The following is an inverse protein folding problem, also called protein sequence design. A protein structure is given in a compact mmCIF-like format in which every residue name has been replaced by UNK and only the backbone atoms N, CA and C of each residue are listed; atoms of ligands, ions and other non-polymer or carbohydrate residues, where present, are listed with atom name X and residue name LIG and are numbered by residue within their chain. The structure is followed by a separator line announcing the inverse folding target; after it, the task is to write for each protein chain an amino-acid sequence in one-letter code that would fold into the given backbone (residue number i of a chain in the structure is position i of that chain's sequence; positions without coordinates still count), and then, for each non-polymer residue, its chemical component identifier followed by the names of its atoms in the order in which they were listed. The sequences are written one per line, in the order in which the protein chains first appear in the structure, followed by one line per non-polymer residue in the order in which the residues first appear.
data_IF_307557002985
#
_entry.id   IF_307557002985
#
_cell.length_a   1.000
_cell.length_b   1.000
_cell.length_c   1.000
_cell.angle_alpha   90.00
_cell.angle_beta   90.00
_cell.angle_gamma   90.00
#
_symmetry.space_group_name_H-M   'P 1'
#
loop_
_entity.id
_entity.type
_entity.pdbx_description
1 polymer ?
#
# COMPACT_ATOMS: atom_id res chain seq x y z
N UNK A 1 -25.93 -14.59 -12.54
CA UNK A 1 -26.35 -13.12 -12.40
C UNK A 1 -25.41 -11.73 -11.93
N UNK A 2 -25.37 -11.63 -12.84
CA UNK A 2 -24.33 -10.35 -13.13
C UNK A 2 -24.05 -9.51 -12.06
N UNK A 3 -25.03 -9.73 -11.21
CA UNK A 3 -24.99 -9.21 -9.61
C UNK A 3 -24.20 -9.08 -8.86
N UNK A 4 -24.35 -10.75 -8.34
CA UNK A 4 -23.44 -11.31 -7.68
C UNK A 4 -22.13 -11.32 -7.88
N UNK A 5 -21.67 -11.37 -9.46
CA UNK A 5 -19.90 -11.40 -9.94
C UNK A 5 -19.56 -10.27 -9.81
N UNK A 6 -20.50 -8.82 -9.26
CA UNK A 6 -19.84 -7.67 -8.65
C UNK A 6 -19.89 -7.30 -7.46
N UNK A 7 -19.92 -7.81 -6.46
CA UNK A 7 -20.11 -8.13 -5.31
C UNK A 7 -19.10 -7.07 -4.62
N UNK A 8 -17.41 -7.57 -4.98
CA UNK A 8 -16.00 -7.38 -4.46
C UNK A 8 -16.10 -5.79 -5.66
N UNK A 9 -16.27 -5.69 -6.53
CA UNK A 9 -15.88 -4.30 -7.61
C UNK A 9 -16.97 -3.24 -6.53
N UNK A 10 -18.37 -3.65 -6.40
CA UNK A 10 -19.07 -2.79 -5.10
C UNK A 10 -18.13 -2.38 -4.35
N UNK A 11 -17.75 -3.40 -3.35
CA UNK A 11 -17.17 -4.00 -2.44
C UNK A 11 -15.98 -2.20 -2.32
N UNK A 12 -15.03 -2.19 -3.53
CA UNK A 12 -14.10 -1.84 -3.86
C UNK A 12 -14.67 -0.21 -4.01
N UNK A 13 -15.98 0.11 -5.19
CA UNK A 13 -16.09 1.23 -5.41
C UNK A 13 -16.56 1.95 -4.21
N UNK A 14 -17.42 1.44 -3.38
CA UNK A 14 -17.57 2.29 -2.04
C UNK A 14 -16.54 2.44 -1.05
N UNK A 15 -15.24 1.57 -1.46
CA UNK A 15 -14.21 1.97 -0.02
C UNK A 15 -13.53 3.50 -0.70
N UNK A 16 -13.71 3.30 -1.77
CA UNK A 16 -12.92 4.45 -3.03
C UNK A 16 -13.28 5.39 -3.00
N UNK A 17 -14.75 5.45 -2.90
CA UNK A 17 -16.12 6.43 -2.32
C UNK A 17 -15.82 7.69 -0.61
N UNK A 18 -16.11 5.99 -0.27
CA UNK A 18 -16.46 6.84 1.08
C UNK A 18 -14.86 7.26 1.63
N UNK A 19 -13.66 6.72 1.26
CA UNK A 19 -12.21 7.37 1.40
C UNK A 19 -11.47 8.46 0.51
N UNK A 20 -12.48 8.44 -0.32
CA UNK A 20 -11.83 9.47 -2.10
C UNK A 20 -11.13 10.72 -1.51
N UNK A 21 -10.74 11.47 -0.36
CA UNK A 21 -10.63 12.02 0.29
C UNK A 21 -8.96 12.15 0.41
N UNK A 22 -8.76 10.95 0.92
CA UNK A 22 -7.52 10.18 1.27
C UNK A 22 -6.57 9.25 -0.14
N UNK A 23 -7.60 9.20 -1.06
CA UNK A 23 -7.15 8.74 -2.11
C UNK A 23 -6.13 8.93 -3.33
N UNK A 24 -5.04 8.43 -4.10
CA UNK A 24 -5.18 9.09 -4.69
C UNK A 24 -4.09 8.27 -6.15
N UNK A 25 -4.14 8.21 -7.14
CA UNK A 25 -2.92 7.55 -7.89
C UNK A 25 -4.28 6.34 -8.63
N UNK A 26 -4.23 5.17 -9.14
CA UNK A 26 -4.62 4.47 -9.96
C UNK A 26 -6.09 3.88 -8.85
N UNK A 27 -7.29 3.80 -9.37
CA UNK A 27 -8.59 3.17 -8.90
C UNK A 27 -9.09 1.96 -8.86
N UNK A 28 -7.92 1.29 -9.50
CA UNK A 28 -7.96 -0.36 -9.08
C UNK A 28 -7.32 -0.72 -8.78
N UNK A 29 -6.51 -0.49 -7.25
CA UNK A 29 -6.49 -0.86 -6.17
C UNK A 29 -5.29 -2.45 -5.99
N UNK A 30 -4.40 -2.21 -6.92
CA UNK A 30 -3.79 -3.45 -7.15
C UNK A 30 -2.85 -4.05 -6.32
N UNK A 31 -1.67 -2.46 -6.20
CA UNK A 31 -0.94 -2.26 -4.67
C UNK A 31 -1.45 -1.09 -4.46
N UNK A 32 -1.81 -1.48 -3.10
CA UNK A 32 -2.10 -0.26 -2.15
C UNK A 32 -0.84 0.25 -1.18
N UNK A 33 -0.88 1.70 -1.41
CA UNK A 33 0.34 2.14 -0.31
C UNK A 33 -0.06 2.97 0.99
N UNK A 34 0.08 2.44 1.34
CA UNK A 34 -0.30 3.79 2.97
C UNK A 34 0.73 4.44 3.52
N UNK A 35 0.29 5.63 3.44
CA UNK A 35 1.02 7.09 4.29
C UNK A 35 0.79 7.82 5.42
N UNK A 36 1.74 8.54 6.30
CA UNK A 36 1.19 8.93 6.85
C UNK A 36 1.96 10.50 6.88
N UNK A 37 3.17 10.26 5.85
CA UNK A 37 3.58 11.61 5.91
C UNK A 37 3.55 11.86 4.42
N UNK A 38 3.28 12.83 3.65
CA UNK A 38 3.38 12.89 1.75
C UNK A 38 4.32 12.17 1.28
N UNK A 39 4.26 11.50 0.26
CA UNK A 39 5.10 10.81 -0.54
C UNK A 39 6.12 11.49 -1.62
N UNK A 40 7.21 11.81 -1.05
CA UNK A 40 8.00 12.53 -2.00
C UNK A 40 7.75 12.20 -3.76
N UNK A 41 7.65 13.21 -4.67
CA UNK A 41 7.87 12.60 -6.17
C UNK A 41 8.68 11.33 -6.33
N UNK A 42 10.06 11.61 -5.56
CA UNK A 42 11.07 10.40 -6.01
C UNK A 42 10.53 9.07 -5.61
N UNK A 43 9.68 9.02 -4.50
CA UNK A 43 9.27 8.05 -3.73
C UNK A 43 8.18 7.23 -4.62
N UNK A 44 7.15 8.17 -5.15
CA UNK A 44 5.97 7.73 -5.69
C UNK A 44 6.69 7.10 -7.34
N UNK A 45 7.76 7.97 -7.76
CA UNK A 45 8.06 7.31 -9.32
C UNK A 45 8.88 6.07 -9.16
N UNK A 46 9.77 5.63 -7.99
CA UNK A 46 9.97 4.54 -8.07
C UNK A 46 9.00 3.42 -7.65
N UNK A 47 7.82 3.94 -6.77
CA UNK A 47 6.89 2.22 -6.60
C UNK A 47 6.29 2.02 -7.95
N UNK A 48 6.09 2.94 -8.66
CA UNK A 48 5.51 3.03 -10.04
C UNK A 48 6.03 2.45 -10.71
N UNK A 49 7.11 2.74 -11.02
CA UNK A 49 8.24 1.97 -11.75
C UNK A 49 8.67 0.50 -11.65
N UNK A 50 9.12 0.23 -10.32
CA UNK A 50 9.57 -0.93 -9.34
C UNK A 50 7.91 -1.63 -9.58
N UNK A 51 6.64 -1.71 -9.72
CA UNK A 51 6.13 -2.25 -9.99
C UNK A 51 5.54 -2.60 -11.43
N UNK A 52 5.65 -1.55 -12.33
CA UNK A 52 5.83 -1.79 -13.23
C UNK A 52 6.88 -2.76 -14.36
N UNK A 53 8.09 -2.63 -13.59
CA UNK A 53 9.50 -3.71 -13.73
C UNK A 53 9.00 -5.29 -13.21
N UNK A 54 8.03 -4.97 -12.25
CA UNK A 54 7.25 -6.53 -12.04
C UNK A 54 6.44 -6.98 -12.70
N UNK A 55 5.99 -6.79 -13.44
CA UNK A 55 5.05 -6.97 -14.40
C UNK A 55 3.22 -6.76 -14.06
N UNK A 56 3.26 -5.66 -13.14
CA UNK A 56 1.85 -5.04 -12.88
C UNK A 56 0.89 -4.20 -13.61
N UNK A 57 2.42 -3.59 -14.80
CA UNK A 57 2.25 -2.25 -15.09
C UNK A 57 2.31 -0.73 -15.24
N UNK A 58 1.73 -0.15 -15.45
CA UNK A 58 1.86 1.23 -15.32
C UNK A 58 0.74 1.73 -14.92
N UNK A 59 1.39 2.38 -13.61
CA UNK A 59 -0.17 3.46 -12.71
C UNK A 59 -1.04 1.62 -11.70
N UNK A 60 -0.01 1.02 -11.17
CA UNK A 60 -0.24 -0.22 -10.60
C UNK A 60 -0.87 0.51 -8.89
N UNK A 61 -0.18 1.28 -8.44
CA UNK A 61 0.13 1.95 -7.08
C UNK A 61 -1.94 2.90 -7.07
N UNK A 62 -2.66 2.32 -6.21
CA UNK A 62 -3.13 3.40 -5.16
C UNK A 62 -2.38 3.83 -3.84
N UNK A 63 -2.75 5.41 -3.80
CA UNK A 63 -2.08 5.90 -2.42
C UNK A 63 -3.17 6.19 -1.42
N UNK A 64 -3.04 6.04 -0.23
CA UNK A 64 -3.88 6.19 0.73
C UNK A 64 -2.98 7.02 2.24
N UNK A 65 -3.75 8.02 1.91
CA UNK A 65 -3.24 9.30 3.90
C UNK A 65 -3.82 8.12 4.52
N UNK A 66 -3.49 7.74 5.69
CA UNK A 66 -4.05 7.17 7.07
C UNK A 66 -3.35 8.00 8.10
N UNK A 67 -2.88 9.20 7.97
CA UNK A 67 -2.97 10.00 8.98
C UNK A 67 -4.48 10.05 10.21
N UNK A 68 -4.02 9.81 11.16
CA UNK A 68 -5.50 9.93 12.09
C UNK A 68 -6.58 9.18 11.86
N UNK A 69 -6.59 8.22 11.26
CA UNK A 69 -7.11 7.43 10.57
C UNK A 69 -8.04 6.36 11.74
N UNK A 70 -9.14 6.11 11.66
CA UNK A 70 -9.96 5.16 12.98
C UNK A 70 -9.52 3.79 13.03
N UNK A 71 -9.22 2.83 13.84
CA UNK A 71 -8.50 1.39 13.19
C UNK A 71 -9.41 0.91 12.27
N UNK A 72 -10.73 0.81 12.93
CA UNK A 72 -12.00 0.75 12.03
C UNK A 72 -12.26 1.15 10.09
N UNK A 73 -11.75 2.31 10.47
CA UNK A 73 -11.52 3.03 9.14
C UNK A 73 -10.45 2.64 8.18
N UNK A 74 -9.60 2.32 8.81
CA UNK A 74 -8.45 1.78 8.13
C UNK A 74 -8.52 0.15 7.84
N UNK A 75 -9.30 -0.65 8.45
CA UNK A 75 -9.52 -2.10 7.94
C UNK A 75 -10.55 -1.65 7.25
N UNK A 76 -11.32 -1.21 7.11
CA UNK A 76 -12.25 -0.76 6.00
C UNK A 76 -11.81 -0.60 4.57
N UNK A 77 -10.90 0.47 4.93
CA UNK A 77 -10.60 0.65 3.41
C UNK A 77 -9.69 -0.25 2.82
N UNK A 78 -8.72 -0.50 3.75
CA UNK A 78 -8.07 -1.88 3.15
C UNK A 78 -8.27 -3.12 2.24
N UNK A 79 -9.59 -3.86 3.38
CA UNK A 79 -10.35 -4.68 3.13
C UNK A 79 -11.11 -4.59 1.68
N UNK A 80 -12.19 -3.36 2.45
CA UNK A 80 -12.67 -2.66 0.93
C UNK A 80 -12.25 -2.27 -0.49
N UNK A 81 -11.16 -2.51 -0.45
CA UNK A 81 -10.03 -1.65 -1.70
C UNK A 81 -9.27 -3.87 -2.00
N UNK A 82 -8.89 -4.56 -1.28
CA UNK A 82 -8.53 -5.93 -1.25
C UNK A 82 -7.31 -5.74 -2.32
N UNK A 83 -6.56 -5.43 -1.91
CA UNK A 83 -5.27 -5.08 -2.87
C UNK A 83 -4.50 -6.41 -2.98
N UNK A 84 -3.68 -6.32 -3.94
CA UNK A 84 -3.14 -7.65 -4.34
C UNK A 84 -1.65 -7.49 -3.32
N UNK A 85 -1.46 -6.45 -3.28
CA UNK A 85 0.10 -6.03 -2.44
C UNK A 85 -0.07 -4.76 -1.54
N UNK A 86 0.51 -5.51 -0.39
CA UNK A 86 0.56 -4.07 0.33
C UNK A 86 1.90 -3.16 0.96
N UNK A 87 2.30 -1.84 0.47
CA UNK A 87 3.29 -1.17 0.88
C UNK A 87 3.26 0.04 1.86
N UNK A 88 3.75 -0.32 2.77
CA UNK A 88 3.93 1.18 4.04
C UNK A 88 5.22 1.64 4.03
N UNK A 89 4.63 3.38 3.65
CA UNK A 89 5.64 3.76 3.64
C UNK A 89 6.44 4.75 4.83
N UNK A 90 6.05 4.28 5.76
CA UNK A 90 6.84 5.20 7.50
C UNK A 90 6.05 4.42 8.42
N UNK A 91 6.85 4.60 9.45
CA UNK A 91 6.79 3.76 10.61
C UNK A 91 5.75 4.39 11.32
N UNK A 92 4.93 5.23 10.99
CA UNK A 92 3.80 5.39 11.82
C UNK A 92 2.53 4.89 11.12
N UNK A 93 2.30 4.92 10.09
CA UNK A 93 1.78 3.94 9.37
C UNK A 93 1.78 2.73 9.38
N UNK A 94 2.78 2.06 9.18
CA UNK A 94 3.38 0.90 9.87
C UNK A 94 2.61 0.63 11.21
N UNK A 95 2.82 1.00 12.07
CA UNK A 95 2.48 0.76 13.32
C UNK A 95 0.70 1.14 13.17
N UNK A 96 -0.17 2.16 13.23
CA UNK A 96 -1.25 2.20 12.58
C UNK A 96 -1.89 0.38 12.03
N UNK A 97 -1.05 0.45 10.94
CA UNK A 97 -1.61 -0.82 10.05
C UNK A 97 -1.51 -2.01 10.91
N UNK A 98 -0.31 -2.56 11.93
CA UNK A 98 0.07 -3.24 12.94
C UNK A 98 -1.19 -3.39 14.14
N UNK A 99 -1.35 -2.10 14.47
CA UNK A 99 -2.52 -2.53 15.26
C UNK A 99 -3.95 -2.95 14.99
N UNK A 100 -4.25 -2.42 13.39
CA UNK A 100 -5.54 -3.01 12.96
C UNK A 100 -5.71 -4.43 12.98
N UNK A 101 -4.31 -5.29 12.48
CA UNK A 101 -4.38 -6.09 12.08
C UNK A 101 -3.73 -7.37 13.04
N UNK A 102 -3.31 -6.57 14.58
CA UNK A 102 -3.09 -6.87 15.93
C UNK A 102 -2.02 -8.01 15.44
N UNK A 103 -1.19 -7.85 14.27
CA UNK A 103 -0.43 -9.17 14.25
C UNK A 103 1.22 -7.59 14.03
N UNK A 104 2.28 -8.41 14.44
CA UNK A 104 3.57 -7.47 14.10
C UNK A 104 3.94 -7.31 12.57
N UNK A 105 4.47 -5.95 12.40
CA UNK A 105 4.36 -5.99 10.77
C UNK A 105 6.05 -5.05 10.82
N UNK A 106 7.43 -6.12 10.42
CA UNK A 106 8.54 -5.43 10.89
C UNK A 106 8.76 -4.66 9.69
N UNK A 107 9.47 -3.24 10.29
CA UNK A 107 10.52 -2.79 9.10
C UNK A 107 11.26 -2.95 8.07
N UNK A 108 11.46 -3.15 7.07
CA UNK A 108 12.49 -4.00 6.06
C UNK A 108 12.53 -5.57 6.26
N UNK A 109 11.19 -6.00 6.38
CA UNK A 109 11.26 -7.53 6.85
C UNK A 109 10.28 -7.62 5.64
N UNK A 110 10.07 -9.20 5.43
CA UNK A 110 9.05 -9.74 4.93
C UNK A 110 7.90 -10.12 5.91
N UNK A 111 6.46 -9.50 5.59
CA UNK A 111 5.66 -10.06 6.34
C UNK A 111 4.12 -10.56 5.10
N UNK A 112 3.69 -11.19 5.90
CA UNK A 112 2.35 -11.85 5.00
C UNK A 112 1.20 -11.61 6.05
N UNK A 113 0.46 -10.81 5.66
CA UNK A 113 -1.00 -10.25 6.71
C UNK A 113 -2.03 -10.73 5.81
N UNK A 114 -3.03 -11.55 6.34
CA UNK A 114 -4.32 -11.59 5.52
C UNK A 114 -4.41 -11.76 4.43
N UNK A 115 -3.70 -12.40 4.23
CA UNK A 115 -3.61 -13.26 2.77
C UNK A 115 -2.58 -12.57 1.41
N UNK A 116 -2.27 -11.59 2.24
CA UNK A 116 -1.29 -10.67 1.27
C UNK A 116 -0.21 -10.11 1.71
N UNK A 117 1.34 -9.85 0.76
CA UNK A 117 2.52 -9.71 0.80
C UNK A 117 2.15 -8.56 1.05
N UNK A 118 3.07 -7.74 1.97
CA UNK A 118 3.35 -6.65 3.04
C UNK A 118 4.43 -6.59 3.16
N UNK A 119 5.17 -4.96 2.72
CA UNK A 119 6.42 -4.53 3.00
C UNK A 119 6.40 -3.42 4.24
N UNK A 120 6.98 -2.88 4.71
CA UNK A 120 7.16 -1.92 5.42
C UNK A 120 8.01 -0.91 5.53
N UNK A 121 8.41 0.31 5.33
CA UNK A 121 9.98 0.87 5.15
C UNK A 121 9.71 2.03 6.49
N UNK A 122 10.76 2.47 6.82
CA UNK A 122 10.13 3.20 8.51
C UNK A 122 10.48 4.55 7.81
N UNK A 123 11.35 4.93 6.32
CA UNK A 123 11.31 6.50 5.89
C UNK A 123 11.56 6.20 4.66
N UNK A 124 10.58 5.77 3.53
CA UNK A 124 10.89 5.47 2.17
C UNK A 124 11.46 6.67 1.77
N UNK A 125 10.89 7.72 1.87
CA UNK A 125 11.43 9.06 1.42
C UNK A 125 12.83 9.49 1.51
N UNK A 126 13.52 8.90 2.39
CA UNK A 126 14.77 9.21 2.72
C UNK A 126 15.72 7.77 2.01
N UNK A 127 15.33 6.72 1.05
CA UNK A 127 15.43 5.57 0.90
C UNK A 127 16.47 5.58 -0.50
N UNK A 128 16.23 6.86 -1.01
CA UNK A 128 16.98 7.06 -2.69
C UNK A 128 18.12 7.66 -2.48
N UNK A 129 18.93 8.87 -1.09
CA UNK A 129 20.22 9.04 -1.25
C UNK A 129 21.16 8.49 -1.74
N UNK A 130 21.28 7.24 -1.46
CA UNK A 130 22.35 6.57 -1.13
C UNK A 130 22.11 4.98 -2.09
N UNK A 131 22.84 4.45 -3.09
CA UNK A 131 22.66 3.34 -3.60
C UNK A 131 22.35 2.01 -2.81
N UNK A 132 22.76 2.22 -1.56
CA UNK A 132 22.69 0.82 -0.85
C UNK A 132 21.33 0.82 -0.50
N UNK A 133 20.35 1.60 -0.29
CA UNK A 133 18.71 2.06 0.34
C UNK A 133 18.15 1.55 -0.84
N UNK A 134 18.37 2.78 -2.47
CA UNK A 134 17.74 2.20 -2.84
C UNK A 134 18.09 0.37 -3.64
N UNK A 135 19.14 -0.15 -3.21
CA UNK A 135 18.93 -1.55 -3.45
C UNK A 135 18.16 -1.90 -2.61
N UNK A 136 17.85 -1.99 -1.15
CA UNK A 136 17.44 -2.54 -0.24
C UNK A 136 15.51 -2.39 -0.68
N UNK A 137 15.52 -1.16 -0.97
CA UNK A 137 14.24 -0.77 -1.29
C UNK A 137 13.87 -1.87 -2.97
N UNK A 138 14.33 -2.04 -3.70
CA UNK A 138 14.28 -2.56 -5.02
C UNK A 138 13.96 -4.27 -4.35
N UNK A 139 15.03 -5.33 -3.69
CA UNK A 139 14.92 -6.00 -3.07
C UNK A 139 13.68 -5.94 -2.43
N UNK A 140 12.99 -5.76 -1.15
CA UNK A 140 12.02 -5.37 -0.73
C UNK A 140 10.75 -5.62 -1.87
N UNK A 141 10.47 -4.75 -2.63
CA UNK A 141 9.68 -4.75 -4.01
C UNK A 141 10.06 -6.07 -4.54
N UNK A 142 10.80 -6.27 -4.82
CA UNK A 142 10.76 -7.84 -5.65
C UNK A 142 10.41 -8.78 -5.08
N UNK A 143 10.81 -9.07 -3.63
CA UNK A 143 10.36 -10.16 -2.96
C UNK A 143 8.66 -10.29 -2.87
N UNK A 144 8.16 -9.27 -2.87
CA UNK A 144 6.74 -9.42 -2.95
C UNK A 144 6.08 -10.16 -3.91
N UNK A 145 7.01 -10.79 -4.93
CA UNK A 145 6.67 -11.43 -6.48
C UNK A 145 7.33 -12.87 -6.23
#
# INVERSE_FOLDING_TARGET
MAEQGNIYARTRERAMKDHAERLSGNSAGIVLVLFTEPIAAVAESALEKGFAALGFGEDACTFAQVKDLAETDLFDLVEGIDPLLLVVTDADAAKLYAGVVRQPLPLLGKARLFGRETRAFPHLNSMFETEADRQTVWRLLKSMV
#
